data_IF_051273071392
#
_entry.id   IF_051273071392
#
_cell.length_a   1.000
_cell.length_b   1.000
_cell.length_c   1.000
_cell.angle_alpha   90.00
_cell.angle_beta   90.00
_cell.angle_gamma   90.00
#
_symmetry.space_group_name_H-M   'P 1'
#
loop_
_entity.id
_entity.type
_entity.pdbx_description
1 polymer ?
#
# COMPACT_ATOMS: atom_id res chain seq x y z
N UNK A 1 -11.15 16.46 -2.33
CA UNK A 1 -11.35 14.92 -1.70
C UNK A 1 -12.84 14.78 -0.85
N UNK A 2 -13.14 15.05 0.08
CA UNK A 2 -14.18 14.66 0.51
C UNK A 2 -15.17 15.23 -0.06
N UNK A 3 -15.38 16.80 -0.48
CA UNK A 3 -16.56 17.22 -1.24
C UNK A 3 -16.21 16.73 -2.69
N UNK A 4 -15.38 15.94 -3.05
CA UNK A 4 -15.16 15.07 -4.80
C UNK A 4 -16.14 13.62 -4.47
N UNK A 5 -15.69 12.85 -3.02
CA UNK A 5 -16.56 12.03 -2.50
C UNK A 5 -18.41 12.09 -2.38
N UNK A 6 -18.65 12.70 -1.74
CA UNK A 6 -19.84 13.31 -1.46
C UNK A 6 -20.33 12.94 -2.53
N UNK A 7 -19.93 14.10 -3.79
CA UNK A 7 -20.65 14.60 -4.95
C UNK A 7 -20.70 13.14 -5.63
N UNK A 8 -20.03 12.21 -5.56
CA UNK A 8 -19.61 11.50 -6.33
C UNK A 8 -20.46 9.85 -5.68
N UNK A 9 -20.71 9.72 -4.49
CA UNK A 9 -21.69 8.99 -4.06
C UNK A 9 -23.39 9.18 -3.67
N UNK A 10 -23.91 8.50 -4.10
CA UNK A 10 -25.43 8.27 -4.29
C UNK A 10 -26.45 7.88 -3.23
N UNK A 11 -25.49 6.60 -2.43
CA UNK A 11 -25.87 6.33 -1.60
C UNK A 11 -26.39 6.64 -0.23
N UNK A 12 -27.73 7.29 0.68
CA UNK A 12 -28.13 8.34 1.69
C UNK A 12 -27.53 7.51 2.73
N UNK A 13 -26.94 6.27 3.49
CA UNK A 13 -26.41 5.74 4.20
C UNK A 13 -24.92 6.41 4.14
N UNK A 14 -24.03 6.60 3.88
CA UNK A 14 -22.63 6.77 3.12
C UNK A 14 -22.56 8.61 3.44
N UNK A 15 -21.89 8.64 4.53
CA UNK A 15 -21.40 10.40 5.07
C UNK A 15 -20.08 10.07 4.99
N UNK A 16 -19.73 11.75 4.54
CA UNK A 16 -18.09 11.77 4.76
C UNK A 16 -18.11 12.99 5.32
N UNK A 17 -17.02 12.89 6.30
CA UNK A 17 -16.57 13.97 7.47
C UNK A 17 -15.08 14.20 6.92
N UNK A 18 -14.38 15.42 6.89
CA UNK A 18 -13.25 15.76 7.30
C UNK A 18 -12.73 15.85 8.72
N UNK A 19 -12.18 14.35 8.90
CA UNK A 19 -11.53 14.59 10.55
C UNK A 19 -10.52 13.91 10.52
N UNK A 20 -9.59 14.07 11.33
CA UNK A 20 -8.57 12.78 11.73
C UNK A 20 -8.88 12.08 12.68
N UNK A 21 -8.28 11.03 12.67
CA UNK A 21 -8.28 9.75 13.71
C UNK A 21 -8.44 9.76 14.97
N UNK A 22 -7.71 10.43 15.41
CA UNK A 22 -7.78 10.84 17.04
C UNK A 22 -8.73 11.53 17.50
N UNK A 23 -9.87 12.48 16.75
CA UNK A 23 -10.84 13.40 16.74
C UNK A 23 -11.94 13.03 16.35
N UNK A 24 -13.15 12.07 16.78
CA UNK A 24 -14.01 11.43 16.25
C UNK A 24 -15.37 12.55 17.24
N UNK A 25 -14.85 13.59 18.03
CA UNK A 25 -16.03 14.34 18.46
C UNK A 25 -17.86 14.41 17.91
N UNK A 26 -17.85 14.27 16.73
CA UNK A 26 -18.90 14.66 15.89
C UNK A 26 -19.68 12.97 15.70
N UNK A 27 -18.41 12.03 16.50
CA UNK A 27 -19.20 10.75 16.86
C UNK A 27 -19.44 10.60 18.68
N UNK A 28 -21.12 9.62 18.41
CA UNK A 28 -21.27 9.68 19.71
C UNK A 28 -20.93 8.75 20.80
N UNK A 29 -20.63 8.80 21.88
CA UNK A 29 -19.79 7.38 23.01
C UNK A 29 -20.77 6.26 22.63
N UNK A 30 -20.01 5.05 22.11
CA UNK A 30 -20.52 3.83 22.41
C UNK A 30 -21.48 3.81 21.10
N UNK A 31 -21.23 4.75 19.78
CA UNK A 31 -22.73 4.23 19.12
C UNK A 31 -22.12 3.18 17.52
N UNK A 32 -21.09 3.09 18.04
CA UNK A 32 -19.93 2.34 16.26
C UNK A 32 -20.56 0.96 16.90
N UNK A 33 -20.96 0.06 15.75
CA UNK A 33 -20.44 -1.10 15.58
C UNK A 33 -19.28 -1.83 15.21
N UNK A 34 -18.15 -0.89 14.21
CA UNK A 34 -17.60 -1.49 13.85
C UNK A 34 -16.70 -0.22 13.47
N UNK A 35 -15.40 -0.64 13.64
CA UNK A 35 -14.49 0.19 13.24
C UNK A 35 -13.65 -0.22 12.27
N UNK A 36 -13.06 0.44 10.90
CA UNK A 36 -12.34 0.17 10.11
C UNK A 36 -11.22 1.02 9.99
N UNK A 37 -9.70 1.04 9.58
CA UNK A 37 -8.75 1.36 8.97
C UNK A 37 -8.28 0.45 8.05
N UNK A 38 -8.75 0.79 6.42
CA UNK A 38 -8.05 0.27 5.23
C UNK A 38 -6.87 1.55 4.84
N UNK A 39 -5.43 0.90 4.76
CA UNK A 39 -4.39 1.59 4.80
C UNK A 39 -4.19 2.99 5.57
N UNK A 40 -4.38 3.01 6.45
CA UNK A 40 -4.25 4.34 7.59
C UNK A 40 -3.47 4.31 9.14
N UNK A 41 -3.58 3.01 9.08
CA UNK A 41 -3.45 3.24 10.77
C UNK A 41 -1.85 3.16 10.94
N UNK A 42 -0.78 2.64 10.21
CA UNK A 42 0.51 3.43 10.08
C UNK A 42 0.51 4.93 10.63
N UNK A 43 -0.22 5.47 10.17
CA UNK A 43 -0.48 7.19 9.90
C UNK A 43 -0.61 7.55 11.63
N UNK A 44 -1.26 6.93 12.01
CA UNK A 44 -2.17 6.97 13.68
C UNK A 44 -1.06 7.42 14.86
N UNK A 45 -1.25 8.51 15.75
CA UNK A 45 -1.24 9.09 16.71
C UNK A 45 -1.93 7.88 18.03
N UNK A 46 -1.08 7.04 18.41
CA UNK A 46 -1.65 5.66 19.46
C UNK A 46 -1.91 6.46 20.59
N UNK A 47 -1.55 7.64 21.38
CA UNK A 47 -1.92 7.81 22.17
C UNK A 47 -3.01 8.38 22.25
N UNK A 48 -3.37 9.06 21.16
CA UNK A 48 -4.49 9.58 20.68
C UNK A 48 -5.43 8.83 20.48
N UNK A 49 -5.25 8.50 19.26
CA UNK A 49 -6.36 6.96 18.49
C UNK A 49 -6.71 6.55 19.50
N UNK A 50 -6.12 5.19 20.46
CA UNK A 50 -6.79 4.05 21.24
C UNK A 50 -7.70 4.45 22.18
N UNK A 51 -7.66 5.57 23.14
CA UNK A 51 -8.95 6.15 23.69
C UNK A 51 -10.04 6.41 23.18
N UNK A 52 -9.97 7.09 21.95
CA UNK A 52 -11.05 7.67 21.10
C UNK A 52 -11.86 6.53 20.31
N UNK A 53 -11.19 5.63 19.98
CA UNK A 53 -11.80 4.35 19.24
C UNK A 53 -12.34 3.83 20.34
N UNK A 54 -11.97 3.59 21.77
CA UNK A 54 -12.33 3.09 23.16
C UNK A 54 -13.73 4.00 23.20
N UNK A 55 -13.72 5.10 23.03
CA UNK A 55 -15.13 5.78 23.54
C UNK A 55 -16.30 5.86 22.57
N UNK A 56 -16.00 5.47 21.42
CA UNK A 56 -17.07 5.75 20.27
C UNK A 56 -17.60 4.30 19.86
N UNK A 57 -16.76 3.05 19.94
CA UNK A 57 -17.05 1.82 19.74
C UNK A 57 -17.86 0.84 21.22
N UNK A 58 -19.09 0.37 20.61
CA UNK A 58 -19.57 -0.54 21.72
C UNK A 58 -19.31 -0.88 22.25
N UNK A 59 -19.15 -1.75 23.51
CA UNK A 59 -18.72 -2.89 24.02
C UNK A 59 -19.22 -4.26 22.92
N UNK A 60 -18.42 -5.20 23.40
CA UNK A 60 -18.59 -6.18 22.17
C UNK A 60 -18.35 -5.84 20.21
N UNK A 61 -17.95 -4.05 19.92
CA UNK A 61 -18.17 -4.00 18.37
C UNK A 61 -16.44 -4.78 18.82
N UNK A 62 -16.27 -4.09 17.25
CA UNK A 62 -15.37 -4.36 16.23
C UNK A 62 -14.57 -3.48 15.88
N UNK A 63 -12.98 -3.66 15.62
CA UNK A 63 -12.00 -3.34 15.25
C UNK A 63 -11.39 -3.63 14.01
N UNK A 64 -11.68 -3.08 12.75
CA UNK A 64 -10.70 -4.31 11.71
C UNK A 64 -10.38 -2.97 10.70
N UNK A 65 -8.58 -3.49 11.07
CA UNK A 65 -7.50 -2.57 10.65
C UNK A 65 -6.80 -3.37 9.31
N UNK A 66 -6.54 -2.77 8.20
CA UNK A 66 -5.97 -3.75 7.50
C UNK A 66 -4.44 -2.75 6.80
N UNK A 67 -3.50 -3.27 5.89
CA UNK A 67 -2.56 -2.62 4.83
C UNK A 67 -1.96 -3.79 4.77
N UNK A 68 -1.35 -3.29 3.12
CA UNK A 68 -0.84 -4.16 2.25
C UNK A 68 0.83 -2.75 2.03
N UNK A 69 1.57 -3.99 1.60
CA UNK A 69 2.90 -3.38 1.58
C UNK A 69 3.84 -4.05 0.21
N UNK A 70 4.34 -3.44 -0.50
CA UNK A 70 5.81 -3.57 -1.05
C UNK A 70 5.30 -4.79 -2.19
N UNK A 71 4.46 -4.81 -3.09
CA UNK A 71 4.27 -6.09 -4.04
C UNK A 71 5.68 -6.61 -4.90
N UNK A 72 5.18 -7.63 -5.01
CA UNK A 72 6.35 -8.58 -6.31
C UNK A 72 5.27 -8.73 -7.37
N UNK A 73 5.99 -8.98 -8.53
CA UNK A 73 5.37 -9.39 -9.88
C UNK A 73 5.89 -10.99 -10.00
N UNK A 74 5.49 -11.92 -9.65
CA UNK A 74 5.46 -13.39 -9.67
C UNK A 74 6.67 -13.76 -10.13
N UNK A 75 7.20 -14.46 -10.29
CA UNK A 75 7.99 -15.18 -11.43
C UNK A 75 9.10 -14.13 -11.84
N UNK A 76 9.43 -13.07 -11.08
CA UNK A 76 10.56 -12.04 -12.12
C UNK A 76 11.40 -11.54 -10.44
N UNK A 77 12.16 -12.26 -9.87
CA UNK A 77 13.27 -12.13 -9.29
C UNK A 77 13.76 -10.64 -9.49
N UNK A 78 14.80 -10.83 -10.77
CA UNK A 78 15.64 -9.28 -11.38
C UNK A 78 14.25 -8.14 -11.02
N UNK A 79 13.65 -8.56 -11.56
CA UNK A 79 12.74 -7.01 -11.86
C UNK A 79 12.13 -6.59 -10.02
N UNK A 80 11.88 -7.76 -9.72
CA UNK A 80 11.54 -7.40 -7.98
C UNK A 80 12.73 -6.64 -7.37
N UNK A 81 14.14 -6.55 -7.20
CA UNK A 81 15.51 -6.42 -7.22
C UNK A 81 15.58 -5.24 -7.28
N UNK A 82 15.37 -4.93 -8.97
CA UNK A 82 15.13 -3.17 -9.73
C UNK A 82 14.11 -2.44 -8.89
N UNK A 83 12.99 -2.91 -8.51
CA UNK A 83 11.91 -2.20 -8.38
C UNK A 83 11.78 -1.73 -6.46
N UNK A 84 12.45 -2.97 -6.09
CA UNK A 84 12.92 -2.11 -4.33
C UNK A 84 14.05 -1.81 -4.25
N UNK A 85 15.45 -1.68 -4.93
CA UNK A 85 16.06 -0.47 -5.26
C UNK A 85 15.58 0.68 -5.97
N UNK A 86 14.94 0.77 -6.88
CA UNK A 86 14.19 2.00 -7.08
C UNK A 86 13.21 2.85 -5.80
N UNK A 87 12.62 1.67 -5.12
CA UNK A 87 11.55 2.42 -4.21
C UNK A 87 12.52 3.00 -2.87
N UNK A 88 13.50 1.93 -2.12
CA UNK A 88 14.05 1.97 -1.31
C UNK A 88 15.28 2.30 -0.85
N UNK A 89 16.19 1.63 -2.10
CA UNK A 89 17.81 2.12 -2.35
C UNK A 89 18.15 3.72 -1.45
N UNK A 90 19.16 3.71 -1.46
CA UNK A 90 20.29 4.76 -1.39
C UNK A 90 20.82 5.47 -2.80
N UNK A 91 20.85 6.52 -3.05
CA UNK A 91 21.64 7.41 -3.88
C UNK A 91 21.43 6.82 -5.33
N UNK A 92 21.98 6.68 -6.47
CA UNK A 92 21.25 6.95 -7.88
C UNK A 92 20.22 5.46 -7.80
N UNK A 93 19.02 5.62 -8.48
CA UNK A 93 18.26 4.82 -8.96
C UNK A 93 19.03 3.63 -10.00
N UNK A 94 20.17 4.51 -10.87
CA UNK A 94 20.68 3.29 -11.62
C UNK A 94 22.55 4.44 -12.03
N UNK A 95 23.36 3.16 -11.99
CA UNK A 95 24.20 3.71 -12.37
C UNK A 95 25.14 4.93 -13.04
N UNK A 96 25.41 5.70 -12.94
CA UNK A 96 25.20 7.11 -13.77
C UNK A 96 24.12 7.71 -14.30
N UNK A 97 23.47 7.59 -13.61
CA UNK A 97 21.84 8.32 -14.29
C UNK A 97 21.66 9.50 -13.53
N UNK A 98 22.65 10.21 -12.06
CA UNK A 98 22.39 10.93 -11.62
C UNK A 98 20.86 11.43 -10.90
N UNK A 99 20.05 10.69 -10.97
CA UNK A 99 18.75 9.78 -10.75
C UNK A 99 18.55 9.41 -9.32
N UNK A 100 18.43 10.63 -8.34
CA UNK A 100 18.42 9.59 -6.73
C UNK A 100 17.03 8.24 -6.95
N UNK A 101 17.23 7.94 -6.30
CA UNK A 101 16.09 6.76 -5.61
C UNK A 101 14.52 7.80 -5.00
N UNK A 102 13.29 6.92 -4.80
CA UNK A 102 12.60 7.19 -4.38
C UNK A 102 12.73 6.86 -2.62
N UNK A 103 13.62 6.19 -1.95
CA UNK A 103 14.07 5.86 -0.76
C UNK A 103 14.08 7.20 0.50
N UNK A 104 14.73 7.92 -0.02
CA UNK A 104 14.47 9.20 1.05
C UNK A 104 13.41 10.08 1.23
N UNK A 105 12.43 9.87 -0.12
CA UNK A 105 10.82 10.60 0.18
C UNK A 105 9.98 9.86 1.15
N UNK A 106 9.89 8.47 1.00
CA UNK A 106 9.28 7.82 2.12
C UNK A 106 9.03 8.76 3.66
N UNK A 107 7.46 9.06 3.28
CA UNK A 107 7.31 9.58 5.28
C UNK A 107 7.66 8.40 6.10
N UNK A 108 8.78 8.65 6.96
CA UNK A 108 8.43 7.93 8.52
C UNK A 108 8.27 8.77 9.63
N UNK A 109 7.63 7.41 10.72
CA UNK A 109 7.97 6.32 10.82
C UNK A 109 6.72 5.92 10.09
N UNK A 110 5.86 6.44 9.64
CA UNK A 110 4.72 5.34 8.96
C UNK A 110 4.35 4.58 8.23
N UNK A 111 5.98 4.42 6.84
CA UNK A 111 5.96 3.62 6.09
C UNK A 111 7.07 2.81 6.77
N UNK A 112 8.15 2.67 7.54
CA UNK A 112 8.32 1.86 8.06
C UNK A 112 7.28 1.01 8.95
N UNK A 113 6.57 1.36 9.57
CA UNK A 113 5.17 0.61 10.75
C UNK A 113 4.95 -0.10 9.42
N UNK A 114 4.34 0.24 8.40
CA UNK A 114 3.76 -0.46 7.24
C UNK A 114 4.36 -2.01 6.87
N UNK A 115 5.81 -1.42 6.78
CA UNK A 115 6.77 -2.33 6.55
C UNK A 115 7.16 -3.41 7.06
N UNK A 116 7.12 -3.00 8.66
CA UNK A 116 7.64 -4.36 9.45
C UNK A 116 5.48 -4.92 9.95
N UNK A 117 5.00 -5.02 9.14
CA UNK A 117 3.55 -5.63 9.28
C UNK A 117 2.82 -5.04 10.20
N UNK A 118 2.74 -3.66 10.31
CA UNK A 118 2.07 -2.99 11.22
C UNK A 118 2.54 -3.17 12.79
N UNK A 119 3.22 -3.88 13.30
CA UNK A 119 4.28 -4.19 14.43
C UNK A 119 3.41 -3.49 15.35
N UNK A 120 4.07 -2.17 14.91
CA UNK A 120 3.64 -1.32 16.28
C UNK A 120 1.93 -0.65 16.34
N UNK A 121 1.01 -1.54 15.58
CA UNK A 121 -0.40 -1.24 15.84
C UNK A 121 -0.98 -2.08 16.96
N UNK A 122 -0.86 -1.66 18.34
CA UNK A 122 -1.12 -2.80 19.19
C UNK A 122 -2.36 -2.40 19.92
N UNK A 123 -3.69 -2.66 19.70
CA UNK A 123 -4.66 -2.12 20.40
C UNK A 123 -4.90 -2.87 21.96
N UNK A 124 -5.01 -1.80 22.94
CA UNK A 124 -4.61 -1.84 24.23
C UNK A 124 -5.24 -2.77 25.09
N UNK A 125 -4.64 -3.79 25.42
CA UNK A 125 -5.65 -4.98 26.55
C UNK A 125 -6.65 -4.35 27.45
N UNK A 126 -6.44 -2.83 28.12
CA UNK A 126 -7.17 -2.40 28.84
C UNK A 126 -8.58 -2.44 28.52
N UNK A 127 -8.40 -2.05 26.69
CA UNK A 127 -10.10 -1.65 26.41
C UNK A 127 -10.28 -2.88 25.32
N UNK A 128 -8.96 -3.11 24.39
CA UNK A 128 -9.64 -4.64 23.85
C UNK A 128 -8.91 -5.71 23.94
N UNK A 129 -10.08 -6.85 23.41
CA UNK A 129 -9.79 -8.34 23.73
C UNK A 129 -9.75 -8.79 22.25
N UNK A 130 -9.45 -10.61 22.26
CA UNK A 130 -9.38 -11.60 20.96
C UNK A 130 -9.03 -10.49 20.26
N UNK A 131 -7.91 -10.12 20.38
CA UNK A 131 -7.22 -9.42 19.52
C UNK A 131 -6.07 -10.40 18.59
N UNK A 132 -6.54 -10.73 17.22
CA UNK A 132 -5.99 -11.63 16.11
C UNK A 132 -5.36 -10.61 14.83
N UNK A 133 -4.07 -11.21 14.83
CA UNK A 133 -3.23 -10.66 13.38
C UNK A 133 -3.39 -11.55 12.60
N UNK A 134 -2.99 -11.55 11.67
CA UNK A 134 -3.24 -12.15 10.25
C UNK A 134 -2.24 -11.78 9.55
N UNK A 135 -1.08 -12.01 9.13
CA UNK A 135 -0.54 -11.83 8.20
C UNK A 135 0.07 -12.48 7.08
N UNK A 136 0.15 -12.06 6.04
CA UNK A 136 0.79 -13.09 4.66
C UNK A 136 1.73 -11.66 4.00
N UNK A 137 3.29 -12.42 4.22
CA UNK A 137 4.29 -11.73 3.40
C UNK A 137 5.26 -12.46 2.46
N UNK A 138 4.69 -12.10 1.29
CA UNK A 138 5.65 -13.04 0.25
C UNK A 138 6.78 -12.64 -0.05
N UNK A 139 7.34 -14.22 -0.67
CA UNK A 139 8.98 -14.02 -0.67
C UNK A 139 9.40 -13.48 -1.58
N UNK A 140 10.07 -11.99 -1.41
CA UNK A 140 11.01 -11.45 -2.46
C UNK A 140 12.02 -11.82 -3.02
N UNK A 141 12.38 -12.87 -2.30
CA UNK A 141 14.06 -13.31 -3.13
C UNK A 141 13.65 -14.55 -3.81
N UNK A 142 12.80 -15.35 -4.07
CA UNK A 142 12.42 -16.11 -4.74
C UNK A 142 11.22 -15.84 -5.96
N UNK A 143 10.39 -14.65 -5.31
CA UNK A 143 9.76 -13.78 -6.38
C UNK A 143 8.38 -15.03 -6.21
N UNK A 144 8.03 -16.11 -5.41
CA UNK A 144 7.27 -16.80 -6.04
C UNK A 144 6.00 -16.16 -4.01
N UNK A 145 5.06 -16.25 -4.98
CA UNK A 145 3.49 -16.63 -4.09
C UNK A 145 3.41 -18.01 -3.34
N UNK A 146 3.10 -18.04 -2.24
CA UNK A 146 2.59 -19.63 -1.94
C UNK A 146 1.77 -20.20 -2.57
N UNK A 147 2.44 -21.10 -3.19
CA UNK A 147 1.60 -22.29 -3.89
C UNK A 147 0.43 -22.84 -3.26
N UNK A 148 -0.86 -23.12 -3.74
CA UNK A 148 -2.33 -22.67 -3.62
C UNK A 148 -3.29 -21.72 -3.28
N UNK A 149 -3.11 -20.44 -3.85
CA UNK A 149 -4.41 -19.34 -3.89
C UNK A 149 -5.90 -20.58 -4.00
N UNK A 150 -5.43 -22.03 -4.57
CA UNK A 150 -6.64 -22.73 -5.31
C UNK A 150 -7.03 -23.93 -4.18
N UNK A 151 -6.64 -24.15 -3.53
CA UNK A 151 -6.40 -24.71 -1.88
C UNK A 151 -6.49 -24.85 -1.12
N UNK A 152 -6.57 -23.01 -0.77
CA UNK A 152 -6.87 -22.38 0.49
C UNK A 152 -8.62 -22.91 0.84
N UNK A 153 -8.95 -23.37 1.55
CA UNK A 153 -10.08 -23.48 2.37
C UNK A 153 -10.81 -21.93 2.05
N UNK A 154 -11.92 -22.09 1.12
CA UNK A 154 -12.75 -20.57 0.89
C UNK A 154 -13.00 -19.53 2.45
N UNK A 155 -13.27 -20.98 3.36
CA UNK A 155 -13.68 -20.05 4.61
C UNK A 155 -12.09 -19.50 5.32
N UNK A 156 -10.58 -19.60 5.13
CA UNK A 156 -9.60 -19.67 5.65
C UNK A 156 -9.74 -17.89 5.28
N UNK A 157 -9.78 -16.85 6.46
CA UNK A 157 -9.43 -15.69 6.03
C UNK A 157 -8.28 -14.64 5.32
N UNK A 158 -7.25 -15.48 5.04
CA UNK A 158 -6.03 -15.65 4.26
C UNK A 158 -6.27 -15.24 3.24
N UNK A 159 -7.61 -16.53 2.18
CA UNK A 159 -8.02 -16.32 0.66
C UNK A 159 -8.61 -15.09 0.30
N UNK A 160 -9.36 -14.53 1.42
CA UNK A 160 -10.04 -13.29 0.87
C UNK A 160 -8.75 -12.09 0.30
N UNK A 161 -7.50 -11.69 0.79
CA UNK A 161 -6.74 -10.74 0.94
C UNK A 161 -5.29 -11.60 -0.27
N UNK A 162 -5.17 -12.47 0.05
CA UNK A 162 -3.65 -13.28 -1.01
C UNK A 162 -4.36 -12.73 -2.70
N UNK A 163 -4.74 -12.28 -2.85
CA UNK A 163 -5.66 -12.26 -4.42
C UNK A 163 -4.69 -11.63 -5.16
N UNK A 164 -3.68 -12.87 -5.92
CA UNK A 164 -2.78 -12.61 -6.52
C UNK A 164 -3.96 -12.05 -7.96
N UNK A 165 -3.31 -10.28 -8.30
CA UNK A 165 -3.77 -9.53 -9.33
C UNK A 165 -3.03 -9.67 -10.56
N UNK A 166 -4.00 -10.40 -11.35
CA UNK A 166 -3.45 -10.05 -12.46
C UNK A 166 -4.12 -8.87 -13.30
N UNK A 167 -2.58 -8.00 -13.25
CA UNK A 167 -2.76 -6.61 -14.18
C UNK A 167 -1.65 -5.98 -15.23
N UNK A 168 -1.49 -5.25 -16.07
CA UNK A 168 -0.90 -4.99 -17.28
C UNK A 168 0.30 -3.88 -16.79
N UNK A 169 0.77 -4.60 -17.25
CA UNK A 169 2.80 -3.69 -17.38
C UNK A 169 2.08 -2.38 -17.16
N UNK A 170 1.42 -1.29 -17.88
CA UNK A 170 0.80 -0.03 -17.92
C UNK A 170 0.04 0.17 -16.62
N UNK A 171 -0.70 -1.15 -16.06
CA UNK A 171 -1.68 -0.33 -14.95
C UNK A 171 -0.24 -0.73 -13.86
N UNK A 172 0.60 -1.08 -13.60
CA UNK A 172 1.73 -1.56 -12.93
C UNK A 172 2.45 -0.08 -12.53
N UNK A 173 2.93 0.52 -13.87
CA UNK A 173 3.26 1.92 -14.16
C UNK A 173 2.61 3.08 -13.69
N UNK A 174 1.03 3.04 -13.55
CA UNK A 174 -0.27 4.05 -12.99
C UNK A 174 0.28 3.89 -11.22
N UNK A 175 0.55 2.26 -10.96
CA UNK A 175 0.33 2.33 -9.55
C UNK A 175 1.76 2.87 -9.32
N UNK A 176 2.42 2.79 -9.48
CA UNK A 176 3.93 3.64 -8.87
C UNK A 176 3.79 5.13 -8.90
N UNK A 177 2.88 5.69 -9.79
CA UNK A 177 2.35 7.21 -9.82
C UNK A 177 1.86 7.59 -8.43
N UNK A 178 1.28 6.58 -8.11
CA UNK A 178 0.08 6.80 -6.87
C UNK A 178 1.03 6.57 -5.27
N UNK A 179 2.64 6.49 -5.48
CA UNK A 179 3.07 6.13 -4.28
C UNK A 179 3.30 7.72 -3.83
N UNK A 180 3.35 7.92 -2.45
CA UNK A 180 3.51 9.72 -1.46
C UNK A 180 5.40 9.61 -1.77
N UNK A 181 5.75 8.61 -2.10
CA UNK A 181 7.65 9.06 -2.32
C UNK A 181 7.58 9.02 -3.69
N UNK A 182 6.79 8.65 -4.48
CA UNK A 182 6.71 9.23 -5.96
C UNK A 182 6.56 10.58 -6.26
N UNK A 183 5.49 11.05 -5.28
CA UNK A 183 5.09 12.78 -5.19
C UNK A 183 6.02 13.13 -4.63
N UNK A 184 6.64 12.84 -3.35
CA UNK A 184 7.46 13.23 -3.09
C UNK A 184 8.73 13.78 -3.38
N UNK A 185 9.67 12.73 -4.57
CA UNK A 185 10.46 12.51 -5.13
C UNK A 185 10.37 13.81 -6.43
N UNK A 186 8.93 14.13 -6.97
CA UNK A 186 8.85 14.95 -7.90
C UNK A 186 8.68 16.45 -7.27
N UNK A 187 8.01 16.61 -5.97
CA UNK A 187 8.15 17.79 -5.36
C UNK A 187 9.69 18.52 -5.44
N UNK A 188 10.52 17.60 -4.74
CA UNK A 188 12.00 17.80 -4.84
C UNK A 188 12.60 18.23 -6.08
N UNK A 189 12.02 17.73 -7.51
CA UNK A 189 12.78 17.72 -8.43
C UNK A 189 12.10 18.04 -9.54
N UNK A 190 11.60 19.67 -9.39
CA UNK A 190 10.11 20.00 -10.04
C UNK A 190 10.58 20.43 -11.75
N UNK A 191 11.87 20.35 -11.53
CA UNK A 191 12.38 20.30 -13.14
C UNK A 191 12.27 19.35 -14.21
N UNK A 192 12.64 18.05 -12.89
CA UNK A 192 12.20 16.75 -13.87
C UNK A 192 10.79 16.56 -14.67
N UNK A 193 10.55 16.00 -15.30
CA UNK A 193 9.51 15.59 -16.48
C UNK A 193 9.79 14.53 -16.44
N UNK A 194 8.54 13.62 -16.60
CA UNK A 194 8.15 12.54 -17.16
C UNK A 194 8.21 12.79 -19.13
N UNK A 195 8.39 11.79 -19.85
CA UNK A 195 8.50 11.52 -20.81
C UNK A 195 7.07 12.03 -21.61
N UNK A 196 5.75 11.56 -20.86
CA UNK A 196 4.75 12.00 -20.90
C UNK A 196 4.43 13.43 -21.09
N UNK A 197 5.23 14.22 -20.29
CA UNK A 197 5.27 15.91 -19.94
C UNK A 197 5.98 16.18 -20.92
N UNK A 198 6.69 15.25 -22.26
CA UNK A 198 7.48 16.01 -23.20
C UNK A 198 9.05 16.55 -22.38
N UNK A 199 9.43 15.67 -20.84
CA UNK A 199 10.53 15.40 -20.66
C UNK A 199 11.54 14.21 -21.44
N UNK A 200 12.83 14.88 -21.84
CA UNK A 200 13.45 14.16 -22.69
C UNK A 200 13.85 12.87 -21.87
N UNK A 201 14.83 12.77 -20.65
CA UNK A 201 15.13 11.80 -20.17
C UNK A 201 14.00 11.02 -19.22
N UNK A 202 12.88 11.78 -19.14
CA UNK A 202 11.92 10.99 -18.28
C UNK A 202 12.07 11.21 -17.11
N UNK A 203 11.42 11.08 -16.17
CA UNK A 203 11.30 10.67 -15.03
C UNK A 203 11.82 9.17 -14.27
N UNK A 204 11.60 9.35 -12.43
CA UNK A 204 12.39 8.39 -12.10
C UNK A 204 11.57 7.06 -12.06
N UNK A 205 10.07 6.85 -12.58
CA UNK A 205 9.04 6.26 -12.94
C UNK A 205 9.23 5.92 -14.65
N UNK A 206 9.66 6.39 -15.34
CA UNK A 206 10.08 6.48 -16.89
C UNK A 206 11.72 5.90 -16.33
N UNK A 207 12.59 6.13 -15.99
CA UNK A 207 13.59 5.52 -15.27
C UNK A 207 13.46 3.67 -14.72
N UNK A 208 12.60 4.01 -13.83
CA UNK A 208 12.35 2.39 -13.33
C UNK A 208 11.82 1.33 -14.11
N UNK A 209 10.75 1.58 -15.36
CA UNK A 209 10.51 0.95 -16.33
C UNK A 209 11.28 0.92 -17.53
N UNK A 210 12.34 1.38 -17.99
CA UNK A 210 13.08 1.06 -18.55
C UNK A 210 14.32 0.21 -18.32
N UNK A 211 14.44 0.41 -16.71
CA UNK A 211 15.16 -0.80 -16.45
C UNK A 211 14.47 -2.30 -16.12
N UNK A 212 13.32 -2.10 -16.23
CA UNK A 212 12.11 -3.54 -15.78
C UNK A 212 12.28 -3.91 -17.40
N UNK A 213 12.23 -3.35 -18.32
CA UNK A 213 11.69 -3.72 -20.08
C UNK A 213 13.32 -4.26 -19.52
N UNK A 214 14.65 -3.99 -19.69
CA UNK A 214 15.87 -4.54 -19.89
C UNK A 214 16.32 -5.48 -19.09
N UNK A 215 15.66 -5.70 -18.13
CA UNK A 215 15.81 -6.88 -17.67
C UNK A 215 15.22 -7.97 -17.74
N UNK A 216 13.79 -8.34 -18.70
CA UNK A 216 13.14 -9.28 -19.46
C UNK A 216 12.81 -9.04 -21.01
N UNK A 217 13.76 -9.72 -21.62
CA UNK A 217 14.08 -9.45 -22.77
C UNK A 217 12.76 -9.51 -24.23
N UNK A 218 11.50 -10.68 -23.32
CA UNK A 218 10.39 -10.63 -23.67
C UNK A 218 9.63 -9.36 -23.71
N UNK A 219 9.89 -8.89 -22.63
CA UNK A 219 9.46 -7.42 -22.47
C UNK A 219 9.61 -6.38 -23.50
N UNK A 220 10.96 -6.26 -23.33
CA UNK A 220 11.51 -5.16 -24.54
C UNK A 220 11.42 -5.76 -25.89
N UNK A 221 11.03 -6.99 -26.13
CA UNK A 221 11.14 -7.21 -27.50
C UNK A 221 9.83 -6.95 -28.31
N UNK A 222 8.89 -6.03 -27.39
CA UNK A 222 7.18 -6.10 -27.28
C UNK A 222 7.47 -4.43 -27.95
N UNK A 223 7.99 -3.43 -27.49
CA UNK A 223 8.60 -2.44 -28.07
C UNK A 223 7.20 -1.14 -27.27
N UNK A 224 6.50 -0.99 -27.80
CA UNK A 224 5.63 0.25 -27.77
C UNK A 224 4.17 -0.75 -26.75
N UNK A 225 4.25 -2.02 -27.13
CA UNK A 225 2.94 -2.60 -26.41
C UNK A 225 3.23 -3.36 -25.58
N UNK A 226 4.73 -3.21 -24.62
CA UNK A 226 4.99 -3.44 -23.02
C UNK A 226 3.66 -3.48 -22.17
N UNK A 227 3.17 -2.73 -22.61
CA UNK A 227 2.24 -1.91 -21.35
C UNK A 227 0.80 -2.69 -21.53
N UNK A 228 0.55 -3.79 -22.29
CA UNK A 228 -0.28 -4.69 -22.22
C UNK A 228 0.14 -6.08 -22.12
N UNK A 229 1.39 -6.24 -21.28
CA UNK A 229 1.57 -7.20 -21.19
C UNK A 229 1.07 -7.35 -19.75
N UNK A 230 0.51 -8.23 -19.54
CA UNK A 230 0.33 -9.22 -18.26
C UNK A 230 1.05 -10.09 -17.51
N UNK A 231 0.99 -9.29 -16.36
CA UNK A 231 1.92 -10.14 -15.02
C UNK A 231 0.69 -9.94 -13.61
N UNK A 232 1.55 -11.22 -12.99
CA UNK A 232 1.15 -11.60 -11.52
C UNK A 232 1.48 -10.65 -10.56
N UNK A 233 0.78 -9.84 -9.66
CA UNK A 233 1.10 -8.88 -8.64
C UNK A 233 0.31 -9.69 -7.05
N UNK A 234 1.68 -9.69 -6.24
CA UNK A 234 0.82 -10.04 -4.84
C UNK A 234 1.62 -9.14 -3.88
N UNK A 235 1.03 -8.73 -3.00
CA UNK A 235 1.40 -7.76 -1.92
C UNK A 235 1.41 -8.02 -0.51
N UNK A 236 2.59 -8.08 0.23
CA UNK A 236 2.29 -8.14 1.55
C UNK A 236 1.18 -7.31 2.39
N UNK A 237 0.86 -8.38 2.93
CA UNK A 237 -0.81 -7.88 3.84
C UNK A 237 -0.69 -8.08 5.07
N UNK A 238 -1.40 -7.63 5.93
CA UNK A 238 -1.43 -7.45 7.46
C UNK A 238 -2.84 -6.96 7.46
N UNK A 239 -3.70 -8.15 8.50
CA UNK A 239 -4.86 -7.72 9.11
C UNK A 239 -5.03 -7.41 10.57
N UNK A 240 -5.59 -6.93 11.32
CA UNK A 240 -5.65 -6.71 13.23
C UNK A 240 -6.97 -6.76 13.27
N UNK A 241 -7.54 -7.35 13.87
CA UNK A 241 -8.94 -7.39 14.56
C UNK A 241 -9.03 -7.66 15.78
N UNK A 242 -9.90 -6.49 16.34
CA UNK A 242 -10.12 -7.01 17.66
C UNK A 242 -11.09 -6.69 18.29
N UNK A 243 -12.09 -6.88 19.66
CA UNK A 243 -13.48 -6.97 20.02
C UNK A 243 -13.14 -5.39 21.03
N UNK A 244 -14.14 -4.81 21.04
CA UNK A 244 -14.08 -4.08 22.32
C UNK A 244 -14.90 -4.44 23.39
N UNK A 245 -14.02 -4.49 24.82
CA UNK A 245 -14.45 -4.62 26.17
C UNK A 245 -15.52 -4.33 26.54
#
# INVERSE_FOLDING_TARGET
MVKQAADSTSDPKITFRQASSEDLSFVVDASVDLVVAGQAAHWFNYDKVWPELARVVKSGGTLAFWGYKDNILVGFPAVNDIFMHFCYGEGESSPGSGVETMGPYWEKPGRQILRDNLAAVVPPESEWEKVKRIVYDPDRKTSQADANTEAMDPEDPRAAWQQRKTMKLGEFEGYVHTFSAYRGWRDAHPEVKSRAEGGAEGDIADLLFDRLLEAVPEWMAAGDKWRDIEVEAVWGTTIILAKRK
#
